data_IF_698929052891
#
_entry.id   IF_698929052891
#
_cell.length_a   1.000
_cell.length_b   1.000
_cell.length_c   1.000
_cell.angle_alpha   90.00
_cell.angle_beta   90.00
_cell.angle_gamma   90.00
#
_symmetry.space_group_name_H-M   'P 1'
#
loop_
_entity.id
_entity.type
_entity.pdbx_description
1 polymer ?
#
# COMPACT_ATOMS: atom_id res chain seq x y z
N UNK A 1 7.32 -3.37 4.91
CA UNK A 1 6.83 -1.33 5.10
C UNK A 1 6.67 -1.45 6.11
N UNK A 2 7.68 -0.72 6.92
CA UNK A 2 7.40 -0.28 8.43
C UNK A 2 5.89 1.03 8.24
N UNK A 3 5.32 1.11 9.11
CA UNK A 3 3.98 2.03 9.24
C UNK A 3 3.92 2.15 10.81
N UNK A 4 3.46 4.24 10.64
CA UNK A 4 3.45 4.65 12.10
C UNK A 4 1.82 4.66 12.95
N UNK A 5 0.92 4.41 12.27
CA UNK A 5 -0.35 4.39 12.47
C UNK A 5 -0.64 3.31 13.70
N UNK A 6 -0.86 3.20 14.47
CA UNK A 6 -1.09 1.91 15.48
C UNK A 6 -2.40 1.32 15.00
N UNK A 7 -3.37 1.94 14.68
CA UNK A 7 -4.71 0.83 14.18
C UNK A 7 -3.93 -0.15 13.27
N UNK A 8 -2.70 -0.51 12.62
CA UNK A 8 -2.46 -1.19 11.50
C UNK A 8 -2.02 -3.01 12.16
N UNK A 9 -1.57 -2.64 13.35
CA UNK A 9 -1.59 -4.11 14.05
C UNK A 9 -3.35 -4.64 14.30
N UNK A 10 -4.09 -3.87 14.18
CA UNK A 10 -5.68 -4.41 14.55
C UNK A 10 -5.96 -4.90 12.62
N UNK A 11 -5.12 -4.92 11.52
CA UNK A 11 -5.71 -4.93 10.47
C UNK A 11 -4.91 -6.04 10.34
N UNK A 12 -3.50 -6.73 10.77
CA UNK A 12 -2.76 -7.99 10.78
C UNK A 12 -3.40 -9.11 10.48
N UNK A 13 -2.55 -9.74 9.11
CA UNK A 13 -3.35 -10.86 8.94
C UNK A 13 -4.82 -10.27 7.58
N UNK A 14 -4.88 -9.02 7.34
CA UNK A 14 -5.68 -8.89 6.51
C UNK A 14 -5.28 -8.52 4.79
N UNK A 15 -5.48 -9.64 4.28
CA UNK A 15 -5.23 -9.02 2.51
C UNK A 15 -6.04 -7.87 1.75
N UNK A 16 -5.83 -7.17 1.18
CA UNK A 16 -6.27 -6.51 0.13
C UNK A 16 -6.39 -7.10 -1.38
N UNK A 17 -6.89 -7.37 -1.92
CA UNK A 17 -7.08 -7.70 -3.48
C UNK A 17 -7.66 -6.69 -3.95
N UNK A 18 -7.23 -6.71 -5.44
CA UNK A 18 -7.65 -5.67 -6.38
C UNK A 18 -7.72 -3.91 -6.21
N UNK A 19 -6.43 -3.85 -5.35
CA UNK A 19 -6.44 -2.16 -5.02
C UNK A 19 -5.32 -1.59 -5.76
N UNK A 20 -5.15 -0.26 -5.99
CA UNK A 20 -4.62 0.61 -6.26
C UNK A 20 -3.43 1.11 -5.50
N UNK A 21 -1.73 1.25 -5.33
CA UNK A 21 -1.08 1.40 -4.38
C UNK A 21 -0.55 2.71 -4.73
N UNK A 22 -0.49 3.95 -3.90
CA UNK A 22 0.99 4.81 -4.41
C UNK A 22 1.65 4.87 -3.74
N UNK A 23 2.73 5.28 -3.37
CA UNK A 23 4.18 5.89 -2.81
C UNK A 23 4.57 7.43 -3.19
N UNK A 24 4.46 7.63 -2.23
CA UNK A 24 4.05 9.89 -2.22
C UNK A 24 5.63 9.82 -1.27
N UNK A 25 6.00 11.15 -2.03
CA UNK A 25 7.29 12.13 -1.45
C UNK A 25 6.59 13.69 -1.24
N UNK A 26 5.78 13.48 0.06
CA UNK A 26 5.14 15.05 -0.21
C UNK A 26 4.21 14.56 -1.23
N UNK A 27 3.66 15.81 -2.80
CA UNK A 27 3.57 15.21 -3.79
C UNK A 27 3.80 14.89 -5.10
N UNK A 28 5.00 14.11 -4.59
CA UNK A 28 5.51 13.91 -5.78
C UNK A 28 5.36 11.74 -5.68
N UNK A 29 4.60 11.38 -7.06
CA UNK A 29 4.54 10.17 -6.92
C UNK A 29 5.92 9.44 -7.48
N UNK A 30 6.25 8.40 -6.43
CA UNK A 30 7.46 7.34 -6.57
C UNK A 30 6.83 6.54 -7.62
N UNK A 31 5.78 5.82 -6.96
CA UNK A 31 5.59 4.40 -7.06
C UNK A 31 3.91 4.74 -6.68
N UNK A 32 3.34 3.79 -8.27
CA UNK A 32 1.89 3.59 -8.54
C UNK A 32 1.86 1.82 -9.21
N UNK A 33 1.01 1.10 -8.63
CA UNK A 33 0.32 0.01 -8.88
C UNK A 33 -0.25 -0.60 -8.83
N UNK A 34 -1.07 -1.46 -9.05
CA UNK A 34 -2.30 -2.40 -9.10
C UNK A 34 -2.08 -4.10 -8.47
N UNK A 35 -2.56 -4.19 -7.23
CA UNK A 35 -2.47 -5.78 -6.92
C UNK A 35 -3.04 -5.94 -5.66
N UNK A 36 -2.13 -6.68 -4.77
CA UNK A 36 -2.67 -7.37 -3.85
C UNK A 36 -1.56 -6.75 -2.96
N UNK A 37 -1.85 -6.60 -1.22
CA UNK A 37 -1.24 -5.98 0.05
C UNK A 37 -1.85 -7.05 0.58
N UNK A 38 -0.63 -7.11 2.16
CA UNK A 38 -1.06 -7.32 3.12
C UNK A 38 -0.39 -7.07 4.21
N UNK A 39 -1.67 -6.42 5.31
CA UNK A 39 -0.92 -5.89 6.77
C UNK A 39 -0.51 -6.92 7.63
N UNK A 40 0.33 -6.53 8.02
CA UNK A 40 1.26 -7.19 9.22
C UNK A 40 1.31 -6.47 10.61
N UNK A 41 1.55 -6.65 11.54
CA UNK A 41 1.99 -6.60 12.96
C UNK A 41 2.88 -5.20 12.73
N UNK A 42 3.72 -5.01 11.91
CA UNK A 42 4.76 -3.88 11.69
C UNK A 42 4.11 -2.79 10.64
N UNK A 43 2.99 -3.48 9.77
CA UNK A 43 2.98 -2.45 8.21
C UNK A 43 2.11 -3.11 7.83
N UNK A 44 2.82 -2.62 6.29
CA UNK A 44 2.46 -3.17 4.86
C UNK A 44 3.06 -4.66 4.51
N UNK A 45 2.78 -5.10 3.83
CA UNK A 45 3.98 -6.39 2.97
C UNK A 45 2.83 -6.27 1.44
N UNK A 46 3.17 -7.92 1.14
CA UNK A 46 2.55 -8.65 0.15
C UNK A 46 3.39 -8.21 -1.73
N UNK A 47 2.40 -8.84 -2.87
CA UNK A 47 3.37 -8.39 -3.83
C UNK A 47 3.23 -7.38 -4.18
N UNK A 48 2.49 -6.62 -4.26
CA UNK A 48 2.57 -4.91 -4.94
C UNK A 48 3.46 -4.11 -3.40
N UNK A 49 3.53 -4.95 -2.33
CA UNK A 49 4.21 -3.77 -1.47
C UNK A 49 6.02 -4.13 -1.38
N UNK A 50 5.91 -5.48 -1.77
CA UNK A 50 7.10 -5.93 -1.58
C UNK A 50 7.76 -5.15 -3.33
N UNK A 51 7.25 -5.49 -4.37
CA UNK A 51 7.09 -4.85 -5.84
C UNK A 51 8.00 -2.98 -5.54
N UNK A 52 6.71 -2.45 -4.38
CA UNK A 52 7.01 -1.16 -4.19
C UNK A 52 8.49 -0.84 -3.59
N UNK A 53 8.51 -1.57 -2.87
CA UNK A 53 10.31 -1.43 -1.75
C UNK A 53 11.24 -1.55 -2.80
N UNK A 54 11.61 -2.09 -3.75
CA UNK A 54 12.41 -2.02 -4.89
C UNK A 54 12.53 -0.80 -5.41
N UNK A 55 11.49 0.02 -5.63
CA UNK A 55 11.57 1.21 -6.34
C UNK A 55 12.31 2.59 -5.03
N UNK A 56 11.54 2.59 -3.70
CA UNK A 56 11.45 3.55 -3.26
C UNK A 56 12.44 2.97 -1.74
N UNK A 57 13.38 2.05 -1.33
CA UNK A 57 14.26 2.05 -0.51
C UNK A 57 14.95 2.76 -0.05
N UNK A 58 15.83 3.21 -1.22
CA UNK A 58 16.69 4.24 -1.18
C UNK A 58 15.91 5.80 -0.43
N UNK A 59 14.67 5.66 -0.54
CA UNK A 59 13.70 6.73 -0.96
C UNK A 59 13.34 7.24 0.57
N UNK A 60 13.66 6.34 1.46
CA UNK A 60 13.44 6.31 2.94
C UNK A 60 14.86 7.09 3.78
N UNK A 61 16.23 8.01 2.89
CA UNK A 61 16.89 8.95 3.22
C UNK A 61 16.83 9.61 2.37
N UNK A 62 16.86 11.08 2.99
CA UNK A 62 17.57 12.36 2.05
C UNK A 62 18.29 12.22 1.93
N UNK A 63 18.83 13.31 1.09
CA UNK A 63 20.48 13.65 0.40
C UNK A 63 21.47 13.99 1.49
N UNK A 64 21.06 14.03 3.22
CA UNK A 64 21.96 14.12 4.28
C UNK A 64 22.14 13.01 4.79
N UNK A 65 21.17 11.98 4.73
CA UNK A 65 21.17 10.27 5.49
C UNK A 65 20.24 10.42 6.45
N UNK A 66 19.19 11.23 6.30
CA UNK A 66 18.53 11.59 7.70
C UNK A 66 17.36 10.57 6.98
N UNK A 67 17.05 10.03 8.45
CA UNK A 67 15.15 9.09 7.60
C UNK A 67 14.67 10.32 7.28
N UNK A 68 13.52 9.49 6.35
CA UNK A 68 12.68 10.35 5.66
C UNK A 68 11.48 9.30 5.85
N UNK A 69 10.16 9.84 5.67
CA UNK A 69 8.97 9.55 6.18
C UNK A 69 8.26 9.76 4.47
N UNK A 70 7.44 8.60 4.27
CA UNK A 70 6.97 8.50 2.61
C UNK A 70 5.17 8.27 3.32
N UNK A 71 4.85 8.63 2.05
CA UNK A 71 3.06 8.66 2.10
C UNK A 71 2.62 7.30 1.34
N UNK A 72 2.21 5.92 2.03
CA UNK A 72 1.62 4.98 1.03
C UNK A 72 -0.15 5.49 1.08
N UNK A 73 -0.42 5.81 -0.11
CA UNK A 73 -2.32 5.82 -0.27
C UNK A 73 -2.75 5.36 -0.97
N UNK A 74 -3.78 4.08 -0.49
CA UNK A 74 -4.48 3.40 -1.05
C UNK A 74 -5.59 3.90 -1.79
N UNK A 75 -6.34 3.56 -3.16
CA UNK A 75 -7.63 3.40 -3.84
C UNK A 75 -8.13 1.99 -3.23
N UNK A 76 -9.28 1.86 -2.27
CA UNK A 76 -9.86 0.61 -1.83
C UNK A 76 -11.00 0.33 -3.08
N UNK A 77 -11.04 0.99 -3.78
CA UNK A 77 -12.30 0.37 -5.09
C UNK A 77 -11.99 1.29 -5.90
N UNK A 78 -10.89 0.94 -7.09
CA UNK A 78 -10.06 1.83 -7.76
C UNK A 78 -10.70 1.65 -9.59
N UNK A 79 -11.69 0.75 -9.94
CA UNK A 79 -12.42 0.06 -10.92
C UNK A 79 -13.57 1.47 -10.91
N UNK A 80 -13.67 2.12 -9.45
CA UNK A 80 -15.01 3.00 -9.65
C UNK A 80 -14.26 4.58 -9.37
N UNK A 81 -14.35 5.55 -9.99
CA UNK A 81 -14.14 7.24 -10.23
C UNK A 81 -15.18 7.66 -8.99
N UNK A 82 -14.59 8.01 -8.11
CA UNK A 82 -14.95 9.03 -6.90
C UNK A 82 -16.32 9.44 -7.31
N UNK A 83 -16.26 10.02 -8.25
CA UNK A 83 -18.23 9.90 -8.13
C UNK A 83 -19.04 9.03 -8.69
N UNK A 84 -18.84 7.79 -9.22
CA UNK A 84 -19.07 6.72 -9.61
C UNK A 84 -19.33 5.85 -8.05
N UNK A 85 -18.55 5.99 -7.04
CA UNK A 85 -18.43 5.63 -6.04
C UNK A 85 -19.48 6.02 -5.03
N UNK A 86 -19.92 7.59 -4.78
CA UNK A 86 -20.57 8.62 -4.34
C UNK A 86 -21.65 7.91 -4.67
N UNK A 87 -22.21 7.95 -6.11
CA UNK A 87 -23.50 6.90 -6.18
C UNK A 87 -23.88 5.77 -6.10
N UNK A 88 -22.94 5.23 -5.90
CA UNK A 88 -22.68 3.77 -5.05
C UNK A 88 -22.96 4.04 -3.94
N UNK A 89 -22.43 4.44 -2.93
CA UNK A 89 -22.43 4.91 -1.69
C UNK A 89 -23.84 5.35 -1.19
N UNK A 90 -24.02 6.38 -2.13
CA UNK A 90 -26.13 6.56 -1.91
C UNK A 90 -26.75 5.65 -1.71
N UNK A 91 -27.03 5.13 -3.05
CA UNK A 91 -27.26 4.03 -3.37
C UNK A 91 -27.73 2.93 -2.43
N UNK A 92 -26.29 2.82 -1.56
CA UNK A 92 -26.28 1.33 -0.67
C UNK A 92 -27.06 1.88 0.60
N UNK A 93 -26.86 3.11 0.93
CA UNK A 93 -27.83 4.24 1.92
C UNK A 93 -29.34 4.20 1.96
N UNK A 94 -29.65 4.75 0.46
CA UNK A 94 -31.16 4.71 0.35
C UNK A 94 -31.52 3.32 0.48
N UNK A 95 -30.65 2.04 0.30
CA UNK A 95 -31.75 0.80 0.22
C UNK A 95 -31.72 0.42 1.67
N UNK A 96 -30.05 1.16 3.09
CA UNK A 96 -30.82 0.78 4.42
C UNK A 96 -31.17 1.65 5.18
N UNK A 97 -31.93 3.24 4.30
CA UNK A 97 -32.45 4.08 5.72
C UNK A 97 -32.49 4.42 6.97
N UNK A 98 -32.92 3.49 7.47
CA UNK A 98 -33.18 3.21 8.86
C UNK A 98 -32.01 2.96 9.84
N UNK A 99 -30.54 2.34 8.97
CA UNK A 99 -29.56 1.33 9.45
C UNK A 99 -28.56 2.39 10.14
N UNK A 100 -28.10 1.87 11.28
CA UNK A 100 -26.78 2.88 11.62
C UNK A 100 -25.83 2.90 10.78
N UNK A 101 -25.07 3.60 10.41
CA UNK A 101 -23.79 3.64 9.81
C UNK A 101 -22.95 2.67 9.44
N UNK A 102 -22.27 2.26 10.61
CA UNK A 102 -21.75 0.82 10.96
C UNK A 102 -22.21 -0.34 10.60
N UNK A 103 -23.67 -0.66 10.42
CA UNK A 103 -24.27 -1.89 9.99
C UNK A 103 -24.23 -1.68 8.55
N UNK A 104 -24.69 -0.30 7.53
CA UNK A 104 -24.88 -0.40 6.57
C UNK A 104 -23.40 -0.22 5.50
N UNK A 105 -21.92 -0.12 6.07
CA UNK A 105 -20.76 -0.02 5.94
C UNK A 105 -20.32 -1.43 5.09
N UNK A 106 -21.46 -2.26 6.09
CA UNK A 106 -20.21 -3.55 5.79
C UNK A 106 -20.65 -4.64 4.67
N UNK A 107 -20.87 -3.94 3.56
CA UNK A 107 -20.86 -4.60 2.43
C UNK A 107 -20.16 -4.10 1.42
N UNK A 108 -19.13 -3.03 2.00
CA UNK A 108 -18.12 -2.07 0.96
C UNK A 108 -16.68 -2.29 1.59
N UNK A 109 -16.55 -3.01 2.71
CA UNK A 109 -15.13 -3.53 3.19
C UNK A 109 -15.02 -5.24 3.91
N UNK A 110 -14.06 -5.60 3.90
CA UNK A 110 -13.64 -6.64 4.65
C UNK A 110 -13.88 -6.33 5.99
N UNK A 111 -14.64 -7.54 7.09
CA UNK A 111 -14.76 -7.03 8.31
C UNK A 111 -14.21 -6.37 8.98
N UNK A 112 -12.83 -7.11 8.71
CA UNK A 112 -11.70 -6.48 9.97
C UNK A 112 -11.45 -4.74 9.47
N UNK A 113 -11.50 -4.55 8.33
CA UNK A 113 -11.19 -2.91 8.01
C UNK A 113 -12.59 -2.19 8.61
N UNK A 114 -13.55 -2.41 8.90
CA UNK A 114 -14.55 -1.65 9.12
C UNK A 114 -14.71 -0.97 10.36
N UNK A 115 -13.54 -1.81 11.19
CA UNK A 115 -13.02 -0.87 12.65
C UNK A 115 -12.56 0.88 12.49
N UNK A 116 -11.42 0.46 11.46
CA UNK A 116 -10.46 1.49 11.23
C UNK A 116 -11.48 2.93 10.05
N UNK A 117 -12.12 1.97 9.39
CA UNK A 117 -13.06 2.72 8.01
C UNK A 117 -14.17 3.79 9.32
N UNK A 118 -14.62 3.24 9.99
CA UNK A 118 -15.50 3.81 11.16
C UNK A 118 -14.85 5.29 12.05
N UNK A 119 -13.55 4.64 12.09
CA UNK A 119 -12.58 5.69 13.32
C UNK A 119 -11.99 7.23 12.41
N UNK A 120 -11.44 6.55 11.28
CA UNK A 120 -11.15 7.61 9.96
C UNK A 120 -12.15 8.27 9.24
N UNK A 121 -13.58 7.87 9.45
CA UNK A 121 -14.45 8.24 8.55
C UNK A 121 -15.06 9.43 9.14
N UNK A 122 -14.86 9.71 10.37
CA UNK A 122 -15.61 10.68 10.78
C UNK A 122 -16.73 10.62 11.00
N UNK A 123 -17.67 9.86 10.81
CA UNK A 123 -18.97 9.62 10.66
C UNK A 123 -19.35 9.19 12.56
N UNK A 124 -20.09 9.61 13.02
CA UNK A 124 -20.35 8.80 14.46
C UNK A 124 -21.20 7.07 13.38
N UNK A 125 -20.93 6.21 13.89
CA UNK A 125 -21.21 5.19 13.79
C UNK A 125 -22.52 4.86 14.32
N UNK A 126 -22.95 5.21 14.97
CA UNK A 126 -24.84 5.22 15.82
C UNK A 126 -25.94 6.25 14.65
N UNK A 127 -24.95 6.78 13.78
CA UNK A 127 -25.62 7.79 13.25
C UNK A 127 -26.77 6.96 12.16
N UNK A 128 -27.96 7.38 11.38
CA UNK A 128 -28.41 6.67 10.97
C UNK A 128 -28.21 7.83 9.59
N UNK A 129 -28.27 6.56 8.82
CA UNK A 129 -27.29 7.09 7.19
C UNK A 129 -28.20 8.27 6.57
N UNK A 130 -29.87 8.19 6.65
CA UNK A 130 -30.71 8.75 6.61
C UNK A 130 -30.14 10.30 6.91
N UNK A 131 -29.08 10.26 7.81
CA UNK A 131 -29.41 11.56 8.47
C UNK A 131 -27.36 12.17 8.12
N UNK A 132 -26.87 11.03 7.42
CA UNK A 132 -25.56 11.52 7.16
C UNK A 132 -25.90 12.41 5.86
N UNK A 133 -24.81 13.90 6.32
CA UNK A 133 -25.19 14.88 5.47
C UNK A 133 -23.88 14.46 4.22
N UNK A 134 -24.41 15.80 2.69
CA UNK A 134 -23.43 15.01 1.57
C UNK A 134 -21.82 15.19 1.67
N UNK A 135 -21.93 16.31 2.41
CA UNK A 135 -20.42 16.57 2.76
C UNK A 135 -19.64 15.22 3.39
N UNK A 136 -20.44 15.15 4.62
CA UNK A 136 -19.92 13.58 5.36
C UNK A 136 -19.46 12.63 4.67
N UNK A 137 -20.34 12.60 3.54
CA UNK A 137 -20.72 11.08 2.78
C UNK A 137 -19.64 11.31 1.49
N UNK A 138 -19.58 12.50 0.86
CA UNK A 138 -18.15 12.86 0.59
C UNK A 138 -16.76 12.71 1.05
N UNK A 139 -16.78 13.01 2.21
CA UNK A 139 -15.49 12.75 2.92
C UNK A 139 -15.01 11.06 3.20
N UNK A 140 -16.37 10.14 3.27
CA UNK A 140 -15.83 9.19 3.53
C UNK A 140 -15.90 8.39 2.15
N UNK A 141 -16.24 9.08 0.89
CA UNK A 141 -16.11 8.45 -0.15
C UNK A 141 -14.55 8.64 -0.94
N UNK A 142 -13.60 9.94 -0.21
CA UNK A 142 -12.69 10.34 -0.51
C UNK A 142 -11.36 9.73 0.55
N UNK A 143 -11.97 9.09 1.48
CA UNK A 143 -11.28 8.49 2.54
C UNK A 143 -11.13 7.10 1.96
N UNK A 144 -12.20 6.77 1.01
CA UNK A 144 -11.91 5.15 0.01
C UNK A 144 -11.26 5.48 -0.62
N UNK A 145 -11.02 6.60 -1.22
CA UNK A 145 -9.98 6.56 -2.48
C UNK A 145 -8.74 6.89 -2.32
N UNK A 146 -8.34 7.79 -1.32
CA UNK A 146 -7.29 8.02 -0.57
C UNK A 146 -7.16 7.84 0.91
N UNK A 147 -7.42 6.02 1.04
CA UNK A 147 -6.88 5.31 2.17
C UNK A 147 -5.24 5.51 2.87
N UNK A 148 -4.90 6.87 3.39
CA UNK A 148 -3.36 6.83 3.88
C UNK A 148 -3.03 6.84 4.69
N UNK A 149 -1.44 5.93 4.99
CA UNK A 149 -0.47 5.85 5.86
C UNK A 149 0.64 6.06 5.89
N UNK A 150 1.59 6.52 6.67
CA UNK A 150 2.66 6.91 6.75
C UNK A 150 3.86 5.49 7.07
N UNK A 151 5.11 5.55 6.09
CA UNK A 151 5.32 4.75 5.77
C UNK A 151 7.14 5.55 6.47
N UNK A 152 7.13 4.43 7.81
CA UNK A 152 8.72 5.08 8.14
C UNK A 152 10.09 4.49 7.40
N UNK A 153 9.95 3.29 6.64
CA UNK A 153 11.05 2.16 6.58
C UNK A 153 11.02 0.66 6.17
N UNK A 154 11.90 0.29 5.75
CA UNK A 154 12.27 -0.77 5.41
C UNK A 154 12.06 -2.13 6.57
N UNK A 155 11.99 -3.09 6.73
CA UNK A 155 12.27 -3.87 7.73
C UNK A 155 14.27 -4.34 7.48
N UNK A 156 14.77 -4.66 8.29
CA UNK A 156 15.89 -5.62 8.51
C UNK A 156 16.40 -7.05 7.77
N UNK A 157 17.87 -6.57 7.22
CA UNK A 157 18.21 -8.21 5.95
C UNK A 157 17.46 -8.71 6.87
N UNK A 158 17.34 -9.93 8.11
CA UNK A 158 16.71 -10.94 8.69
C UNK A 158 15.16 -11.19 8.08
N UNK A 159 14.94 -10.46 7.93
CA UNK A 159 13.27 -10.29 7.31
C UNK A 159 12.87 -9.64 6.35
N UNK A 160 14.07 -9.22 5.10
CA UNK A 160 13.83 -9.46 3.49
C UNK A 160 13.11 -10.32 3.18
N UNK A 161 12.37 -10.07 2.15
CA UNK A 161 12.18 -11.30 1.63
C UNK A 161 12.57 -11.43 -0.39
N UNK A 162 12.81 -9.94 -0.36
CA UNK A 162 13.83 -9.63 -1.54
C UNK A 162 14.98 -8.75 -1.10
N UNK A 163 15.84 -8.76 -1.25
CA UNK A 163 17.05 -7.68 -1.39
C UNK A 163 17.59 -6.96 -2.93
N UNK A 164 18.05 -5.82 -2.21
CA UNK A 164 18.32 -5.11 -4.02
C UNK A 164 19.64 -4.64 -3.59
N UNK A 165 20.28 -4.81 -4.67
CA UNK A 165 21.56 -4.41 -5.01
C UNK A 165 22.64 -6.10 -5.30
N UNK A 166 24.07 -5.32 -5.39
CA UNK A 166 24.65 -6.81 -5.69
C UNK A 166 26.28 -6.91 -6.49
N UNK A 167 26.62 -7.65 -7.32
CA UNK A 167 27.76 -7.22 -8.54
C UNK A 167 27.29 -6.52 -9.64
N UNK A 168 27.72 -5.86 -10.12
CA UNK A 168 27.10 -5.20 -10.92
C UNK A 168 27.32 -5.59 -12.36
N UNK A 169 25.91 -5.57 -13.44
CA UNK A 169 26.15 -6.58 -14.19
C UNK A 169 26.97 -5.91 -15.42
N UNK A 170 27.60 -4.53 -15.47
CA UNK A 170 28.22 -4.03 -16.61
C UNK A 170 29.55 -5.24 -16.31
N UNK A 171 30.25 -5.25 -15.03
CA UNK A 171 31.41 -5.94 -14.49
C UNK A 171 31.53 -7.31 -14.93
N UNK A 172 30.24 -7.70 -15.88
CA UNK A 172 29.94 -9.47 -16.33
C UNK A 172 29.41 -9.51 -17.65
N UNK A 173 30.15 -10.25 -17.70
CA UNK A 173 30.36 -10.99 -19.19
C UNK A 173 28.85 -11.89 -19.19
N UNK A 174 28.09 -11.14 -20.14
CA UNK A 174 26.68 -12.28 -20.20
C UNK A 174 26.60 -13.31 -21.07
N UNK A 175 27.49 -13.56 -21.98
CA UNK A 175 27.90 -14.66 -22.68
C UNK A 175 28.55 -15.67 -21.65
N UNK A 176 28.80 -15.70 -20.69
CA UNK A 176 29.59 -16.67 -20.13
C UNK A 176 29.86 -16.86 -18.44
N UNK A 177 29.33 -15.30 -17.85
CA UNK A 177 28.93 -15.10 -16.59
C UNK A 177 29.96 -14.69 -15.74
N UNK A 178 31.05 -14.52 -16.74
CA UNK A 178 32.40 -14.55 -15.69
C UNK A 178 32.97 -12.88 -15.86
N UNK A 179 33.03 -12.60 -14.70
CA UNK A 179 34.03 -11.10 -14.44
C UNK A 179 34.78 -10.64 -15.20
N UNK A 180 34.00 -9.40 -15.51
CA UNK A 180 35.28 -8.81 -16.46
C UNK A 180 36.75 -8.16 -15.74
N UNK A 181 36.73 -8.15 -14.48
CA UNK A 181 37.62 -7.37 -13.70
C UNK A 181 38.42 -8.89 -12.85
N UNK A 182 37.81 -9.71 -12.70
CA UNK A 182 38.51 -10.79 -12.51
C UNK A 182 38.51 -12.49 -13.24
N UNK A 183 39.63 -12.65 -13.74
CA UNK A 183 39.57 -14.30 -14.63
C UNK A 183 39.58 -15.48 -14.19
N UNK A 184 38.33 -16.10 -14.33
CA UNK A 184 37.66 -17.32 -13.73
C UNK A 184 36.63 -17.56 -12.72
N UNK A 185 36.16 -15.84 -12.32
CA UNK A 185 35.16 -15.50 -11.36
C UNK A 185 33.91 -15.63 -12.04
N UNK A 186 33.02 -16.69 -11.62
CA UNK A 186 32.01 -16.02 -12.38
C UNK A 186 30.56 -16.18 -11.10
N UNK A 187 29.49 -15.76 -11.75
CA UNK A 187 28.26 -14.82 -11.15
C UNK A 187 27.13 -15.57 -11.26
N UNK A 188 26.11 -16.20 -10.87
CA UNK A 188 24.79 -16.38 -11.25
C UNK A 188 23.89 -16.44 -10.04
N UNK A 189 22.78 -15.93 -10.33
CA UNK A 189 21.52 -15.91 -9.73
C UNK A 189 21.61 -14.60 -8.70
N UNK A 190 20.81 -14.21 -7.94
CA UNK A 190 20.38 -13.19 -6.97
C UNK A 190 21.90 -12.48 -6.65
N UNK A 191 22.64 -12.93 -6.53
CA UNK A 191 24.02 -11.64 -6.34
C UNK A 191 24.46 -10.95 -7.12
N UNK A 192 23.98 -11.02 -8.34
CA UNK A 192 23.82 -9.69 -9.68
C UNK A 192 22.89 -8.86 -8.95
N UNK A 193 23.39 -7.77 -9.48
CA UNK A 193 22.61 -6.34 -9.30
C UNK A 193 20.99 -6.70 -10.47
N UNK A 194 20.45 -7.48 -10.19
CA UNK A 194 19.31 -7.89 -11.13
C UNK A 194 18.16 -7.95 -10.33
N UNK A 195 16.82 -6.56 -10.85
CA UNK A 195 15.97 -6.96 -10.33
C UNK A 195 14.76 -7.36 -11.07
N UNK A 196 14.73 -8.27 -10.59
CA UNK A 196 13.56 -9.37 -11.00
C UNK A 196 11.92 -9.54 -10.93
N UNK A 197 11.20 -8.86 -11.47
CA UNK A 197 9.88 -8.28 -11.35
C UNK A 197 8.95 -10.01 -11.50
N UNK A 198 8.52 -10.64 -10.49
CA UNK A 198 8.12 -11.99 -10.09
C UNK A 198 6.98 -11.40 -11.08
N UNK A 199 6.58 -11.70 -11.86
CA UNK A 199 5.09 -12.34 -12.37
C UNK A 199 4.28 -13.26 -11.65
N UNK A 200 3.41 -12.77 -11.10
CA UNK A 200 2.62 -13.98 -10.22
C UNK A 200 1.48 -13.93 -10.95
#
# INVERSE_FOLDING_TARGET
METKEPWICELQGLSLRNVEAKILDGKKELYKDFGEMLFTHFGVSGPLIISASSYVGKKFMDKNGQKKELTLEIDLKPALTEEQLDQRVLRDFEENHNRQFKNAITKLFPTKLIPVMLELGGIDPEKKVNSIEKEERKQFVHLIKHFRMTLTGLRDYPEAIITKGGVNVKEIDPGTMESKLVKGLYFAGEVLDLDALTEV
#
